data_IF_807183986907
#
_entry.id   IF_807183986907
#
_cell.length_a   1.000
_cell.length_b   1.000
_cell.length_c   1.000
_cell.angle_alpha   90.00
_cell.angle_beta   90.00
_cell.angle_gamma   90.00
#
_symmetry.space_group_name_H-M   'P 1'
#
loop_
_entity.id
_entity.type
_entity.pdbx_description
1 polymer ?
#
# COMPACT_ATOMS: atom_id res chain seq x y z
N UNK A 1 20.82 10.22 -1.88
CA UNK A 1 20.24 8.94 -1.92
C UNK A 1 19.11 8.63 -2.51
N UNK A 2 19.47 7.77 -3.59
CA UNK A 2 18.82 6.84 -4.50
C UNK A 2 17.82 5.98 -3.12
N UNK A 3 16.45 6.68 -3.39
CA UNK A 3 15.07 5.83 -2.58
C UNK A 3 14.63 4.67 -3.30
N UNK A 4 15.09 3.49 -3.11
CA UNK A 4 14.96 2.23 -3.34
C UNK A 4 13.18 1.94 -4.09
N UNK A 5 12.63 2.85 -2.94
CA UNK A 5 11.06 2.75 -3.15
C UNK A 5 10.69 3.26 -3.88
N UNK A 6 9.75 2.60 -5.17
CA UNK A 6 8.47 3.06 -6.09
C UNK A 6 7.97 4.05 -5.40
N UNK A 7 7.33 5.51 -5.98
CA UNK A 7 5.96 6.17 -5.36
C UNK A 7 5.69 6.14 -4.39
N UNK A 8 5.06 4.98 -5.38
CA UNK A 8 3.32 4.13 -4.87
C UNK A 8 3.52 3.27 -3.54
N UNK A 9 4.94 2.49 -3.42
CA UNK A 9 4.96 1.93 -1.96
C UNK A 9 5.78 3.01 -0.71
N UNK A 10 6.33 4.05 -1.30
CA UNK A 10 6.17 4.91 -0.32
C UNK A 10 4.75 5.86 -0.02
N UNK A 11 3.64 5.71 -0.65
CA UNK A 11 2.65 6.34 -0.08
C UNK A 11 1.97 5.32 0.53
N UNK A 12 2.00 4.30 0.06
CA UNK A 12 1.35 2.67 1.00
C UNK A 12 1.57 2.97 2.82
N UNK A 13 3.12 2.89 2.49
CA UNK A 13 3.82 2.66 3.84
C UNK A 13 3.03 3.81 4.43
N UNK A 14 3.31 5.36 3.91
CA UNK A 14 2.94 6.43 5.18
C UNK A 14 1.61 6.32 5.40
N UNK A 15 0.61 6.08 4.44
CA UNK A 15 -0.82 5.71 4.82
C UNK A 15 -1.19 4.49 6.04
N UNK A 16 -0.49 3.25 5.94
CA UNK A 16 -0.37 1.99 6.51
C UNK A 16 0.36 2.33 7.79
N UNK A 17 1.22 3.25 8.15
CA UNK A 17 1.86 3.73 9.29
C UNK A 17 0.86 4.22 10.07
N UNK A 18 -0.18 4.18 9.82
CA UNK A 18 -1.27 5.44 10.19
C UNK A 18 -2.44 5.16 10.19
N UNK A 19 -2.61 3.65 9.83
CA UNK A 19 -3.69 2.54 9.86
C UNK A 19 -3.10 1.13 9.81
N UNK A 20 -2.44 0.78 11.13
CA UNK A 20 -1.84 -0.58 11.19
C UNK A 20 -3.14 -1.91 11.33
N UNK A 21 -4.28 -1.47 11.71
CA UNK A 21 -5.11 -2.26 11.60
C UNK A 21 -5.83 -2.22 10.50
N UNK A 22 -5.79 -2.04 9.58
CA UNK A 22 -6.96 -1.33 8.60
C UNK A 22 -6.17 -2.52 7.07
N UNK A 23 -7.05 -2.61 5.99
CA UNK A 23 -6.66 -3.49 4.99
C UNK A 23 -7.11 -1.85 4.25
N UNK A 24 -6.03 -1.92 3.31
CA UNK A 24 -6.21 -0.67 2.70
C UNK A 24 -6.13 -0.89 0.91
N UNK A 25 -6.95 -0.48 0.16
CA UNK A 25 -7.59 -0.64 -1.39
C UNK A 25 -6.90 0.50 -1.64
N UNK A 26 -5.99 -0.16 -2.95
CA UNK A 26 -5.35 0.79 -3.57
C UNK A 26 -6.17 1.08 -4.66
N UNK A 27 -6.59 1.89 -5.28
CA UNK A 27 -7.73 2.62 -6.74
C UNK A 27 -6.13 2.51 -7.65
N UNK A 28 -6.42 0.93 -8.73
CA UNK A 28 -5.10 1.20 -9.96
C UNK A 28 -6.11 0.75 -11.08
N UNK A 29 -6.16 2.01 -11.97
CA UNK A 29 -7.22 1.99 -13.22
C UNK A 29 -8.77 1.67 -12.60
N UNK A 30 -9.38 0.62 -13.16
CA UNK A 30 -10.59 -0.07 -12.92
C UNK A 30 -10.76 -0.91 -11.56
N UNK A 31 -9.57 -1.31 -11.13
CA UNK A 31 -9.36 -2.31 -10.08
C UNK A 31 -9.16 -1.55 -8.55
N UNK A 32 -9.43 -2.54 -7.20
CA UNK A 32 -8.71 -2.30 -6.55
C UNK A 32 -7.58 -3.46 -6.27
N UNK A 33 -6.59 -2.36 -5.79
CA UNK A 33 -5.15 -3.68 -5.77
C UNK A 33 -4.85 -3.31 -3.81
N UNK A 34 -4.69 -4.57 -3.53
CA UNK A 34 -3.90 -4.80 -2.05
C UNK A 34 -2.17 -5.02 -2.66
N UNK A 35 -1.31 -4.36 -1.27
CA UNK A 35 -0.40 -4.65 -1.49
C UNK A 35 0.64 -5.43 -0.38
N UNK A 36 1.58 -6.11 -0.47
CA UNK A 36 2.07 -6.66 0.81
C UNK A 36 1.37 -7.52 1.75
N UNK A 37 0.96 -7.40 3.36
CA UNK A 37 0.42 -8.11 4.14
C UNK A 37 -1.20 -8.17 3.84
N UNK A 38 -1.55 -6.80 3.65
CA UNK A 38 -3.28 -6.78 2.83
C UNK A 38 -3.70 -7.45 1.66
N UNK A 39 -2.54 -7.76 0.84
CA UNK A 39 -3.05 -9.16 -0.16
C UNK A 39 -2.77 -10.24 0.10
N UNK A 40 -2.40 -10.72 1.59
CA UNK A 40 -2.50 -11.88 2.38
C UNK A 40 -3.56 -12.32 2.93
N UNK A 41 -3.59 -11.17 3.37
CA UNK A 41 -5.06 -11.29 4.38
C UNK A 41 -6.61 -11.31 4.14
N UNK A 42 -6.61 -10.93 2.68
CA UNK A 42 -8.02 -11.05 2.03
C UNK A 42 -8.13 -12.01 1.03
#
# INVERSE_FOLDING_TARGET
MHDKETPMAKQYREIKSKNLDKILFFRVGDFYEMFYEDAILA
#
